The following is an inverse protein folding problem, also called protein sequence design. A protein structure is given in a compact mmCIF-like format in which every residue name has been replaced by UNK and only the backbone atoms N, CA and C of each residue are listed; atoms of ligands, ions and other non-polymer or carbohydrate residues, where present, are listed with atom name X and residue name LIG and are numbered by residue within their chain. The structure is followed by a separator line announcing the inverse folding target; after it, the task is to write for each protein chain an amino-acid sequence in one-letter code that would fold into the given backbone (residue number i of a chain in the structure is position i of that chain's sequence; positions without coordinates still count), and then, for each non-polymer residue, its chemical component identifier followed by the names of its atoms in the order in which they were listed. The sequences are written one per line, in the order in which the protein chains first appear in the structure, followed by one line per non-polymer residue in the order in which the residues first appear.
data_IF_963098420360
#
_entry.id   IF_963098420360
#
_cell.length_a   1.000
_cell.length_b   1.000
_cell.length_c   1.000
_cell.angle_alpha   90.00
_cell.angle_beta   90.00
_cell.angle_gamma   90.00
#
_symmetry.space_group_name_H-M   'P 1'
#
loop_
_entity.id
_entity.type
_entity.pdbx_description
1 polymer ?
#
# COMPACT_ATOMS: atom_id res chain seq x y z
N UNK A 1 20.88 19.08 9.79
CA UNK A 1 20.40 19.11 8.60
C UNK A 1 19.03 18.46 8.57
N UNK A 2 18.10 19.24 8.12
CA UNK A 2 16.64 18.69 8.14
C UNK A 2 16.87 17.70 7.29
N UNK A 3 16.38 16.22 7.04
CA UNK A 3 16.27 15.23 6.15
C UNK A 3 14.58 15.06 6.25
N UNK A 4 13.92 14.81 4.80
CA UNK A 4 12.83 14.19 4.51
C UNK A 4 12.66 12.66 5.04
N UNK A 5 12.11 12.10 6.04
CA UNK A 5 11.64 10.83 6.70
C UNK A 5 10.19 10.46 6.39
N UNK A 6 10.74 9.48 5.41
CA UNK A 6 9.25 8.91 4.87
C UNK A 6 8.55 7.98 5.46
N UNK A 7 6.98 8.25 5.78
CA UNK A 7 6.85 6.96 6.43
C UNK A 7 6.47 5.69 5.60
N UNK A 8 6.58 4.98 6.28
CA UNK A 8 6.15 3.95 5.70
C UNK A 8 4.91 3.21 5.30
N UNK A 9 3.88 3.29 6.39
CA UNK A 9 2.72 2.64 6.55
C UNK A 9 1.77 4.13 6.97
N UNK A 10 0.93 4.33 6.37
CA UNK A 10 -0.22 5.29 7.18
C UNK A 10 -0.34 5.21 8.74
N UNK A 11 0.00 6.39 9.52
CA UNK A 11 0.35 6.88 10.81
C UNK A 11 -1.26 6.30 11.19
N UNK A 12 -1.77 5.36 12.13
CA UNK A 12 -3.37 5.36 12.36
C UNK A 12 -3.54 5.56 14.00
N UNK A 13 -4.69 5.54 14.71
CA UNK A 13 -4.53 5.73 16.01
C UNK A 13 -3.99 6.75 16.65
N UNK A 14 -3.27 6.48 18.10
CA UNK A 14 -2.42 6.89 18.35
C UNK A 14 -1.65 7.76 17.91
N UNK A 15 -0.72 7.10 16.83
CA UNK A 15 0.27 7.30 16.11
C UNK A 15 -0.15 8.15 15.18
N UNK A 16 -1.40 8.35 14.60
CA UNK A 16 -1.97 9.49 13.96
C UNK A 16 -2.38 10.69 14.79
N UNK A 17 -2.92 10.54 15.81
CA UNK A 17 -3.17 11.60 16.80
C UNK A 17 -1.82 12.58 17.42
N UNK A 18 -1.03 11.42 17.39
CA UNK A 18 0.42 12.37 18.04
C UNK A 18 0.98 12.77 16.86
N UNK A 19 0.85 12.48 15.53
CA UNK A 19 1.40 13.29 14.86
C UNK A 19 0.43 14.21 14.56
N UNK A 20 -0.82 14.64 14.66
CA UNK A 20 -1.54 15.63 14.78
C UNK A 20 -1.25 16.28 15.54
N UNK A 21 -0.93 16.33 16.97
CA UNK A 21 -0.23 17.15 18.14
C UNK A 21 1.06 18.03 17.85
N UNK A 22 1.44 16.72 17.28
CA UNK A 22 2.95 17.13 17.07
C UNK A 22 2.80 18.32 15.74
N UNK A 23 2.60 18.26 14.64
CA UNK A 23 2.24 18.74 13.59
C UNK A 23 1.64 21.19 14.36
N UNK A 24 0.68 20.74 14.96
CA UNK A 24 0.05 21.48 15.75
C UNK A 24 1.56 22.42 16.58
N UNK A 25 1.90 21.56 17.21
CA UNK A 25 3.10 22.42 18.18
C UNK A 25 3.95 22.75 17.65
N UNK A 26 4.72 22.27 16.36
CA UNK A 26 5.80 22.50 15.70
C UNK A 26 5.65 23.63 14.40
N UNK A 27 4.60 23.84 13.51
CA UNK A 27 3.89 24.19 13.01
C UNK A 27 2.81 25.34 13.13
N UNK A 28 3.32 26.82 12.54
CA UNK A 28 2.43 27.69 12.31
C UNK A 28 1.19 27.70 11.84
N UNK A 29 0.66 26.96 10.85
CA UNK A 29 -0.13 26.64 9.85
C UNK A 29 0.08 25.57 9.44
N UNK A 30 -1.61 24.96 8.55
CA UNK A 30 -1.94 23.49 8.25
C UNK A 30 -2.29 23.93 6.74
N UNK A 31 -2.18 23.33 5.87
CA UNK A 31 -2.84 23.44 4.77
C UNK A 31 -3.78 22.09 4.25
N UNK A 32 -5.26 22.08 3.72
CA UNK A 32 -5.72 21.51 3.00
C UNK A 32 -6.16 21.94 1.50
N UNK A 33 -5.56 20.78 0.01
CA UNK A 33 -6.11 20.81 -1.15
C UNK A 33 -7.55 20.10 -1.31
N UNK A 34 -8.11 21.17 -2.51
CA UNK A 34 -9.47 20.50 -3.17
C UNK A 34 -9.12 20.68 -4.18
N UNK A 35 -9.57 19.30 -5.10
CA UNK A 35 -9.54 19.27 -6.89
C UNK A 35 -10.15 20.61 -7.35
N UNK A 36 -10.18 21.28 -8.23
CA UNK A 36 -11.11 22.12 -9.24
C UNK A 36 -12.65 21.62 -9.66
N UNK A 37 -12.22 19.75 -10.05
CA UNK A 37 -13.40 19.63 -10.80
C UNK A 37 -14.06 18.30 -10.08
N UNK A 38 -14.32 18.27 -8.57
CA UNK A 38 -14.93 17.65 -8.01
C UNK A 38 -15.60 17.63 -6.08
N UNK A 39 -16.93 17.31 -6.38
CA UNK A 39 -17.53 17.66 -5.44
C UNK A 39 -17.20 16.46 -4.30
N UNK A 40 -17.14 17.15 -2.60
CA UNK A 40 -16.92 16.75 -1.82
C UNK A 40 -18.28 15.98 -0.91
N UNK A 41 -18.37 14.81 -0.80
CA UNK A 41 -19.26 14.32 0.01
C UNK A 41 -18.85 15.62 1.54
N UNK A 42 -20.36 14.79 1.98
CA UNK A 42 -21.33 15.63 3.20
C UNK A 42 -20.28 15.85 4.37
N UNK A 43 -19.37 15.06 4.53
CA UNK A 43 -18.17 14.60 5.55
C UNK A 43 -17.11 16.24 5.20
N UNK A 44 -16.79 15.89 4.02
CA UNK A 44 -15.44 16.95 3.29
C UNK A 44 -15.95 18.13 3.80
N UNK A 45 -17.21 18.62 3.49
CA UNK A 45 -17.85 20.05 3.79
C UNK A 45 -17.88 19.98 4.83
N UNK A 46 -18.24 19.04 5.92
CA UNK A 46 -18.43 19.53 7.37
C UNK A 46 -16.99 19.83 7.85
N UNK A 47 -16.05 19.42 7.42
CA UNK A 47 -14.83 19.71 8.15
C UNK A 47 -14.10 21.02 7.54
N UNK A 48 -14.71 21.46 6.33
CA UNK A 48 -14.01 22.42 6.17
C UNK A 48 -15.26 23.79 6.45
N UNK A 49 -16.31 23.60 6.87
CA UNK A 49 -16.81 24.36 7.89
C UNK A 49 -16.50 24.42 9.44
N UNK A 50 -16.16 23.32 9.66
CA UNK A 50 -15.81 23.42 11.31
C UNK A 50 -14.45 23.97 11.63
N UNK A 51 -13.45 24.15 10.11
CA UNK A 51 -12.17 24.87 10.24
C UNK A 51 -12.62 25.94 10.03
N UNK A 52 -13.69 26.70 9.19
CA UNK A 52 -13.72 28.24 8.91
C UNK A 52 -13.23 29.26 9.73
N UNK A 53 -13.34 28.53 11.36
CA UNK A 53 -12.95 29.52 12.30
C UNK A 53 -11.38 30.35 12.52
N UNK A 54 -10.56 28.90 12.03
CA UNK A 54 -9.43 29.10 11.71
C UNK A 54 -8.55 29.67 10.41
N UNK A 55 -9.37 29.70 9.36
CA UNK A 55 -8.78 30.09 8.04
C UNK A 55 -8.08 31.52 7.96
N UNK A 56 -6.92 31.36 7.43
CA UNK A 56 -6.13 32.73 7.30
C UNK A 56 -6.46 33.17 5.88
N UNK A 57 -6.40 32.05 5.26
CA UNK A 57 -6.66 32.26 3.48
C UNK A 57 -6.97 31.24 2.52
N UNK A 58 -7.62 31.63 1.37
CA UNK A 58 -7.81 30.36 0.53
C UNK A 58 -7.53 30.97 -1.29
N UNK A 59 -7.00 30.28 -2.04
CA UNK A 59 -6.68 30.46 -3.19
C UNK A 59 -6.83 29.70 -3.70
N UNK A 60 -7.00 29.77 -5.44
CA UNK A 60 -6.86 28.73 -6.66
C UNK A 60 -5.49 28.55 -6.80
N UNK A 61 -5.10 27.66 -7.75
CA UNK A 61 -4.34 27.89 -8.77
C UNK A 61 -4.91 27.11 -9.77
N UNK A 62 -5.06 27.66 -10.96
CA UNK A 62 -5.43 27.22 -12.66
C UNK A 62 -4.26 26.04 -13.17
N UNK A 63 -4.43 24.80 -13.63
CA UNK A 63 -3.84 24.09 -14.78
C UNK A 63 -2.88 25.12 -15.22
N UNK A 64 -3.28 26.14 -16.02
CA UNK A 64 -2.08 27.02 -16.61
C UNK A 64 -1.05 27.85 -15.22
N UNK A 65 -1.01 28.38 -14.63
CA UNK A 65 -0.31 28.75 -13.56
C UNK A 65 0.59 27.76 -12.94
N UNK A 66 0.01 26.18 -12.52
CA UNK A 66 1.22 25.25 -12.80
C UNK A 66 1.92 25.15 -13.65
N UNK A 67 1.49 25.05 -15.23
CA UNK A 67 2.64 24.94 -16.45
C UNK A 67 3.51 26.05 -16.44
N UNK A 68 3.27 26.99 -16.19
CA UNK A 68 4.14 28.20 -15.98
C UNK A 68 5.31 28.18 -15.04
N UNK A 69 4.83 27.76 -13.78
CA UNK A 69 5.87 27.36 -12.92
C UNK A 69 6.96 26.43 -13.21
N UNK A 70 6.60 25.44 -13.80
CA UNK A 70 7.37 24.15 -14.35
C UNK A 70 7.77 24.71 -15.65
N UNK A 71 7.54 25.54 -16.18
CA UNK A 71 8.27 25.66 -17.31
C UNK A 71 9.90 26.25 -16.87
N UNK A 72 9.67 27.61 -15.30
CA UNK A 72 10.07 28.45 -14.73
C UNK A 72 11.45 27.48 -14.41
N UNK A 73 11.12 26.09 -13.96
CA UNK A 73 11.81 25.67 -12.89
C UNK A 73 13.34 24.82 -13.84
N UNK A 74 12.47 24.76 -15.53
CA UNK A 74 13.05 23.62 -16.49
C UNK A 74 14.21 24.57 -17.33
N UNK A 75 14.08 25.89 -16.86
CA UNK A 75 15.28 26.55 -17.27
C UNK A 75 16.47 27.05 -16.72
N UNK A 76 16.44 26.68 -15.05
CA UNK A 76 17.59 27.02 -14.79
C UNK A 76 18.11 25.76 -14.26
N UNK A 77 17.84 24.78 -14.14
CA UNK A 77 18.49 22.98 -13.94
C UNK A 77 18.46 22.64 -14.46
N UNK A 78 20.12 22.56 -15.28
CA UNK A 78 20.93 21.93 -16.34
C UNK A 78 21.46 21.12 -15.71
N UNK A 79 20.69 20.08 -15.26
CA UNK A 79 21.57 18.64 -14.41
C UNK A 79 21.21 17.05 -15.82
N UNK A 80 22.02 16.60 -15.44
CA UNK A 80 21.53 15.28 -16.66
C UNK A 80 20.46 14.48 -16.76
N UNK A 81 20.10 14.17 -18.11
CA UNK A 81 19.01 13.55 -18.79
C UNK A 81 18.63 12.14 -18.08
N UNK A 82 18.69 11.25 -16.98
CA UNK A 82 19.31 9.86 -16.81
C UNK A 82 18.16 9.36 -15.50
N UNK A 83 17.48 10.41 -14.85
CA UNK A 83 16.77 10.04 -13.96
C UNK A 83 15.76 10.76 -13.57
N UNK A 84 14.50 11.20 -15.03
CA UNK A 84 13.53 11.70 -15.07
C UNK A 84 12.15 11.20 -14.63
N UNK A 85 12.42 10.51 -13.49
CA UNK A 85 10.98 9.90 -12.54
C UNK A 85 11.13 10.33 -11.70
N UNK A 86 12.87 10.42 -10.79
CA UNK A 86 13.34 10.76 -9.62
C UNK A 86 13.01 12.64 -9.54
N UNK A 87 12.65 13.37 -10.53
CA UNK A 87 13.13 14.80 -11.23
C UNK A 87 11.57 15.31 -10.92
N UNK A 88 10.54 14.67 -10.59
CA UNK A 88 8.76 14.87 -10.69
C UNK A 88 8.75 15.15 -9.47
N UNK A 89 8.99 14.51 -8.38
CA UNK A 89 8.48 15.03 -6.79
C UNK A 89 9.68 15.69 -5.86
N UNK A 90 11.18 16.35 -7.29
CA UNK A 90 12.18 17.06 -6.75
C UNK A 90 11.74 18.55 -7.10
N UNK A 91 10.84 18.84 -8.23
CA UNK A 91 10.16 20.10 -8.59
C UNK A 91 9.01 20.50 -7.92
N UNK A 92 8.03 20.49 -6.94
CA UNK A 92 7.09 20.98 -6.32
C UNK A 92 7.97 21.23 -4.94
N UNK A 93 7.73 22.63 -4.27
CA UNK A 93 7.62 23.16 -3.48
C UNK A 93 6.31 23.29 -2.85
N UNK A 94 6.07 22.44 -2.04
CA UNK A 94 4.78 22.57 -1.07
C UNK A 94 3.32 21.12 -1.91
N UNK A 95 2.50 21.87 -1.16
CA UNK A 95 1.07 21.07 -1.59
C UNK A 95 0.66 21.90 -3.05
N UNK A 96 0.68 22.64 -3.54
CA UNK A 96 0.39 23.22 -4.56
C UNK A 96 1.50 22.19 -5.73
N UNK A 97 1.05 20.79 -6.06
CA UNK A 97 1.32 20.22 -7.06
C UNK A 97 0.28 20.35 -8.06
N UNK A 98 -0.74 20.12 -7.58
CA UNK A 98 -2.13 20.19 -8.65
C UNK A 98 -2.61 21.31 -8.63
N UNK A 99 -3.69 21.70 -9.63
CA UNK A 99 -4.39 22.66 -10.15
C UNK A 99 -5.82 22.39 -8.91
N UNK A 100 -6.79 23.73 -8.74
CA UNK A 100 -6.92 23.08 -7.22
C UNK A 100 -7.38 24.57 -6.54
N UNK A 101 -8.21 23.94 -5.37
CA UNK A 101 -8.07 25.55 -4.56
C UNK A 101 -7.42 24.65 -3.24
N UNK A 102 -6.73 25.95 -2.26
CA UNK A 102 -5.69 25.33 -1.23
C UNK A 102 -6.42 26.63 -0.53
N UNK A 103 -6.26 25.90 1.07
CA UNK A 103 -6.95 26.72 2.15
C UNK A 103 -6.18 26.64 3.53
N UNK A 104 -5.73 27.44 3.81
CA UNK A 104 -4.29 27.77 4.81
C UNK A 104 -5.01 28.03 6.00
N UNK A 105 -4.92 27.43 7.44
CA UNK A 105 -5.33 27.34 8.09
C UNK A 105 -4.13 27.51 9.38
N UNK A 106 -4.99 28.69 10.75
CA UNK A 106 -3.73 28.50 11.85
C UNK A 106 -3.93 27.29 12.48
N UNK A 107 -2.90 26.70 12.76
CA UNK A 107 -3.06 26.05 14.09
C UNK A 107 -3.37 26.35 15.11
N UNK A 108 -4.30 25.46 15.64
CA UNK A 108 -4.88 25.39 17.17
C UNK A 108 -5.17 24.00 17.72
N UNK A 109 -5.22 24.02 19.13
CA UNK A 109 -5.62 23.05 19.94
C UNK A 109 -7.01 23.06 19.02
N UNK A 110 -8.24 23.69 19.21
CA UNK A 110 -9.46 23.14 18.83
C UNK A 110 -9.47 22.79 16.77
N UNK A 111 -8.39 23.44 16.22
CA UNK A 111 -8.12 22.57 14.91
C UNK A 111 -7.70 21.66 14.94
N UNK A 112 -7.02 20.67 15.91
CA UNK A 112 -6.02 20.00 15.85
C UNK A 112 -7.40 18.70 16.08
N UNK A 113 -8.35 18.99 17.33
CA UNK A 113 -9.34 17.98 17.44
C UNK A 113 -10.16 17.66 16.14
N UNK A 114 -10.43 18.59 15.57
CA UNK A 114 -11.06 18.51 14.27
C UNK A 114 -10.43 17.79 13.45
N UNK A 115 -9.43 17.69 13.08
CA UNK A 115 -7.97 16.94 12.34
C UNK A 115 -8.95 15.35 13.08
N UNK A 116 -8.52 15.69 14.39
CA UNK A 116 -7.88 13.87 14.63
C UNK A 116 -9.76 13.17 14.49
N UNK A 117 -10.34 13.75 14.26
CA UNK A 117 -12.08 13.86 14.51
C UNK A 117 -12.47 13.33 13.12
N UNK A 118 -11.92 14.11 11.94
CA UNK A 118 -11.97 13.47 10.85
C UNK A 118 -11.94 12.57 9.67
N UNK A 119 -10.48 11.59 10.55
CA UNK A 119 -9.91 11.16 10.05
C UNK A 119 -9.79 10.21 11.32
N UNK A 120 -9.54 8.55 10.91
CA UNK A 120 -8.70 7.69 11.37
C UNK A 120 -7.19 7.55 11.01
N UNK A 121 -6.39 7.44 10.10
CA UNK A 121 -5.22 7.37 9.47
C UNK A 121 -4.86 8.70 8.81
N UNK A 122 -3.39 8.92 8.65
CA UNK A 122 -2.99 10.03 8.01
C UNK A 122 -3.52 9.92 6.50
N UNK A 123 -3.14 8.68 5.73
CA UNK A 123 -3.64 8.72 4.01
C UNK A 123 -4.79 8.76 3.79
N UNK A 124 -6.46 9.07 4.80
CA UNK A 124 -7.33 8.79 4.61
C UNK A 124 -7.53 10.39 4.13
N UNK A 125 -7.05 11.94 4.37
CA UNK A 125 -6.93 12.96 3.72
C UNK A 125 -6.86 12.65 2.23
N UNK A 126 -8.06 12.45 1.72
CA UNK A 126 -7.96 11.72 0.27
C UNK A 126 -9.63 12.41 -0.42
N UNK A 127 -9.39 12.68 -1.47
CA UNK A 127 -11.03 13.31 -2.02
C UNK A 127 -11.99 11.69 -2.45
N UNK A 128 -12.83 11.64 -2.23
CA UNK A 128 -14.49 12.70 -2.03
C UNK A 128 -14.33 12.93 -0.80
N UNK A 129 -14.06 11.79 0.02
CA UNK A 129 -14.39 11.80 1.87
C UNK A 129 -13.82 13.17 2.08
N UNK A 130 -12.92 13.35 2.09
CA UNK A 130 -12.28 14.54 2.93
C UNK A 130 -11.67 15.66 2.08
N UNK A 131 -11.03 16.50 2.73
CA UNK A 131 -10.44 17.68 1.67
C UNK A 131 -8.64 17.11 1.83
N UNK A 132 -8.36 16.87 0.42
CA UNK A 132 -6.89 16.24 0.22
C UNK A 132 -6.19 16.90 0.67
N UNK A 133 -4.80 15.92 0.70
CA UNK A 133 -3.33 16.27 1.15
C UNK A 133 -3.15 17.11 2.39
N UNK A 134 -3.36 16.55 3.91
CA UNK A 134 -3.00 17.27 4.84
C UNK A 134 -1.60 17.94 4.90
N UNK A 135 -1.07 19.46 5.31
CA UNK A 135 0.18 19.34 5.44
C UNK A 135 0.76 20.41 6.44
N UNK A 136 1.38 20.66 7.05
CA UNK A 136 1.68 21.29 8.34
C UNK A 136 3.31 21.89 7.77
N UNK A 137 2.87 23.36 7.65
CA UNK A 137 3.82 24.11 7.27
C UNK A 137 4.69 24.82 8.25
N UNK A 138 6.15 24.76 8.76
CA UNK A 138 6.55 25.84 9.39
C UNK A 138 6.57 26.97 9.36
N UNK A 139 7.49 27.94 10.03
CA UNK A 139 7.59 29.13 10.22
C UNK A 139 7.93 29.49 9.10
N UNK A 140 8.55 29.66 8.19
CA UNK A 140 9.59 30.12 7.02
C UNK A 140 8.43 29.43 6.15
N UNK A 141 7.28 29.09 6.06
CA UNK A 141 6.31 28.38 5.04
C UNK A 141 6.60 27.50 4.66
N UNK A 142 7.50 26.15 4.79
CA UNK A 142 8.11 25.38 3.87
C UNK A 142 7.79 24.02 4.89
N UNK A 143 7.60 23.03 3.83
CA UNK A 143 6.80 21.82 4.61
C UNK A 143 7.48 21.10 5.64
N UNK A 144 6.92 20.98 6.78
CA UNK A 144 7.00 19.60 8.10
C UNK A 144 6.93 18.79 7.75
N UNK A 145 5.50 18.86 8.04
CA UNK A 145 4.94 17.32 8.02
C UNK A 145 3.98 17.56 6.09
N UNK A 146 4.33 16.50 5.29
CA UNK A 146 3.95 16.29 4.12
C UNK A 146 3.03 15.01 3.84
N UNK A 147 2.00 15.11 3.00
CA UNK A 147 0.83 14.29 2.99
C UNK A 147 0.45 14.04 1.37
N UNK A 148 0.75 12.82 0.49
CA UNK A 148 0.30 13.20 -1.04
C UNK A 148 -0.35 11.27 -0.52
N UNK A 149 -1.62 11.94 -0.19
CA UNK A 149 -2.50 10.64 0.56
C UNK A 149 -2.87 9.99 -0.84
N UNK A 150 -3.41 9.89 -2.07
CA UNK A 150 -3.94 9.55 -3.06
C UNK A 150 -2.44 8.13 -3.60
N UNK A 151 -1.34 8.94 -3.23
CA UNK A 151 -0.21 8.19 -3.05
C UNK A 151 0.51 7.35 -2.36
N UNK A 152 -0.03 7.35 -1.12
CA UNK A 152 -0.04 7.32 -0.01
C UNK A 152 1.90 7.54 0.45
N UNK A 153 1.94 8.60 0.19
CA UNK A 153 3.46 8.97 0.02
C UNK A 153 3.06 10.33 1.51
N UNK A 154 3.82 10.07 2.89
CA UNK A 154 3.65 10.83 3.23
C UNK A 154 5.14 11.23 4.37
N UNK A 155 5.31 12.33 5.07
CA UNK A 155 6.51 12.47 6.03
C UNK A 155 7.36 13.69 6.42
N UNK A 156 8.21 13.82 7.38
CA UNK A 156 8.11 14.58 8.18
C UNK A 156 9.61 15.02 7.86
N UNK A 157 9.60 16.77 8.07
CA UNK A 157 11.02 17.37 7.65
C UNK A 157 11.87 17.54 8.79
N UNK A 158 13.00 16.79 9.89
CA UNK A 158 12.98 17.03 10.83
C UNK A 158 14.68 16.38 10.86
N UNK A 159 15.37 16.95 11.98
CA UNK A 159 17.12 16.54 11.50
C UNK A 159 17.12 14.60 11.78
N UNK A 160 17.64 14.28 11.62
CA UNK A 160 18.22 12.43 11.51
C UNK A 160 17.96 12.08 12.90
N UNK A 161 18.67 12.82 14.03
CA UNK A 161 18.02 12.24 15.33
C UNK A 161 16.67 12.48 15.63
N UNK A 162 16.20 13.68 14.94
CA UNK A 162 14.38 13.76 15.42
C UNK A 162 13.90 12.60 15.22
N UNK A 163 14.15 12.09 13.70
CA UNK A 163 13.53 11.31 13.17
C UNK A 163 13.44 9.93 13.66
N UNK A 164 14.82 9.15 14.05
CA UNK A 164 15.22 8.35 14.98
C UNK A 164 14.63 7.88 15.92
N UNK A 165 14.37 9.15 17.24
CA UNK A 165 13.85 9.21 18.25
C UNK A 165 12.11 9.17 17.90
N UNK A 166 11.96 9.73 16.86
CA UNK A 166 10.29 9.74 16.70
C UNK A 166 10.01 8.05 16.42
N UNK A 167 10.84 7.00 15.56
CA UNK A 167 10.93 5.91 15.35
C UNK A 167 10.74 5.10 16.30
N UNK A 168 12.37 5.37 17.57
CA UNK A 168 12.30 4.56 18.55
C UNK A 168 11.01 4.27 19.48
N UNK A 169 10.54 5.72 19.43
CA UNK A 169 9.51 6.28 21.11
C UNK A 169 8.21 6.22 20.59
N UNK A 170 7.89 6.11 19.33
CA UNK A 170 6.20 6.43 18.91
C UNK A 170 5.64 5.52 17.94
N UNK A 171 4.98 4.17 18.75
CA UNK A 171 4.60 3.27 18.22
C UNK A 171 3.52 3.67 17.05
N UNK A 172 3.80 2.64 16.27
CA UNK A 172 3.04 3.36 14.64
C UNK A 172 3.57 4.24 13.96
N UNK A 173 4.21 4.98 14.06
CA UNK A 173 5.02 5.99 14.01
C UNK A 173 6.22 6.14 12.56
N UNK A 174 5.56 4.60 11.99
CA UNK A 174 6.96 4.07 11.25
C UNK A 174 7.73 4.70 10.48
N UNK A 175 9.22 5.24 10.08
CA UNK A 175 9.88 5.75 9.36
C UNK A 175 10.86 4.98 8.59
N UNK A 176 11.03 4.43 6.79
CA UNK A 176 11.29 4.02 6.33
C UNK A 176 13.28 4.69 6.82
N UNK A 177 14.18 3.70 7.03
CA UNK A 177 15.71 3.94 7.25
C UNK A 177 16.55 3.26 6.04
N UNK A 178 17.59 3.97 5.45
CA UNK A 178 18.44 3.89 4.76
C UNK A 178 19.23 2.19 5.22
N UNK A 179 19.14 1.95 6.50
CA UNK A 179 19.33 1.06 7.18
C UNK A 179 17.96 -0.46 6.73
N UNK A 180 17.26 -0.46 6.36
CA UNK A 180 16.17 -1.47 6.31
C UNK A 180 16.24 -2.04 4.72
N UNK A 181 16.95 -1.09 3.85
CA UNK A 181 16.56 -1.95 2.69
C UNK A 181 17.77 -3.26 1.77
N UNK A 182 18.44 -3.65 2.89
CA UNK A 182 19.14 -5.01 3.34
C UNK A 182 19.51 -5.57 4.57
N UNK A 183 18.58 -5.16 5.47
CA UNK A 183 18.84 -5.53 6.82
C UNK A 183 17.67 -5.79 7.35
N UNK A 184 17.51 -7.48 6.94
CA UNK A 184 15.82 -7.89 7.46
C UNK A 184 15.62 -7.73 8.77
N UNK A 185 16.56 -8.41 9.71
CA UNK A 185 16.34 -8.14 11.17
C UNK A 185 16.03 -6.61 11.34
N UNK A 186 16.74 -5.80 11.05
CA UNK A 186 16.60 -4.43 11.62
C UNK A 186 14.99 -3.98 11.40
N UNK A 187 14.38 -3.95 9.76
CA UNK A 187 13.02 -3.83 9.50
C UNK A 187 12.07 -4.59 10.14
N UNK A 188 12.35 -5.83 10.23
CA UNK A 188 11.69 -6.46 11.16
C UNK A 188 11.28 -6.19 12.53
N UNK A 189 12.29 -5.60 13.31
CA UNK A 189 12.39 -5.38 14.70
C UNK A 189 11.19 -4.19 14.52
N UNK A 190 11.30 -3.51 13.64
CA UNK A 190 10.82 -1.99 13.87
C UNK A 190 9.31 -2.36 13.00
N UNK A 191 8.62 -3.36 11.70
CA UNK A 191 7.37 -3.73 12.01
C UNK A 191 6.80 -4.36 12.95
N UNK A 192 7.99 -4.91 13.85
CA UNK A 192 6.87 -5.72 15.22
C UNK A 192 6.23 -4.46 16.32
N UNK A 193 7.67 -3.60 16.15
CA UNK A 193 7.62 -2.16 17.26
C UNK A 193 6.14 -1.67 16.51
N UNK A 194 5.74 -1.25 15.34
CA UNK A 194 5.04 -0.05 15.07
C UNK A 194 3.78 -0.83 14.48
N UNK A 195 3.60 -2.25 14.13
CA UNK A 195 2.72 -2.73 13.61
C UNK A 195 1.48 -2.38 12.41
N UNK A 196 2.86 -1.85 11.41
CA UNK A 196 1.66 -1.53 10.09
C UNK A 196 0.64 -2.48 9.77
N UNK A 197 -0.05 -1.47 9.18
CA UNK A 197 -1.32 -2.23 8.65
C UNK A 197 -0.88 -2.73 6.79
N UNK A 198 -0.16 -2.40 6.54
CA UNK A 198 0.76 -2.42 4.96
C UNK A 198 2.38 -2.66 5.35
N UNK A 199 2.59 -4.04 5.16
CA UNK A 199 3.76 -5.03 4.56
C UNK A 199 4.62 -5.47 3.61
N UNK A 200 5.73 -4.96 3.26
CA UNK A 200 5.91 -5.43 1.91
C UNK A 200 7.44 -6.30 2.20
N UNK A 201 7.64 -7.62 2.45
CA UNK A 201 8.71 -8.16 2.18
C UNK A 201 9.45 -8.36 0.84
N UNK A 202 10.39 -7.37 0.51
CA UNK A 202 11.30 -7.15 -0.85
C UNK A 202 12.93 -7.42 -1.02
N UNK A 203 13.06 -8.40 -1.54
CA UNK A 203 14.76 -8.29 -1.88
C UNK A 203 15.35 -8.34 -0.54
N UNK A 204 15.19 -9.13 0.64
CA UNK A 204 15.84 -9.31 1.66
C UNK A 204 16.10 -10.58 1.26
N UNK A 205 16.15 -11.45 0.66
CA UNK A 205 16.89 -12.98 0.43
C UNK A 205 16.06 -13.77 1.76
N UNK A 206 15.35 -13.47 2.00
CA UNK A 206 14.81 -14.36 3.23
C UNK A 206 14.82 -15.94 2.92
N UNK A 207 15.23 -16.84 3.32
CA UNK A 207 14.13 -18.23 3.01
C UNK A 207 13.05 -18.96 3.62
N UNK A 208 12.80 -17.58 4.75
CA UNK A 208 11.49 -18.31 5.80
C UNK A 208 11.37 -16.83 6.24
N UNK A 209 9.56 -16.33 6.30
CA UNK A 209 8.78 -15.65 7.06
C UNK A 209 8.95 -16.17 8.41
N UNK A 210 9.58 -15.49 9.74
CA UNK A 210 9.21 -15.39 10.91
C UNK A 210 7.82 -15.88 11.49
N UNK A 211 7.54 -16.57 12.32
CA UNK A 211 6.87 -16.97 12.67
C UNK A 211 5.86 -15.79 13.63
N UNK A 212 7.03 -15.03 14.13
CA UNK A 212 6.28 -13.49 15.02
C UNK A 212 5.45 -12.59 13.58
N UNK A 213 5.24 -13.00 12.48
CA UNK A 213 4.51 -12.35 11.82
C UNK A 213 3.23 -12.63 12.71
N UNK A 214 3.02 -12.96 12.99
CA UNK A 214 1.30 -13.17 13.98
C UNK A 214 0.81 -12.24 15.13
N UNK A 215 2.28 -11.52 15.63
CA UNK A 215 1.86 -10.22 16.48
C UNK A 215 1.50 -9.49 15.32
N UNK A 216 1.59 -9.29 14.06
CA UNK A 216 0.77 -7.97 13.74
C UNK A 216 -0.76 -8.27 13.11
N UNK A 217 -1.30 -7.99 14.16
CA UNK A 217 -2.45 -8.23 14.29
C UNK A 217 -3.60 -7.09 13.10
N UNK A 218 -3.28 -5.88 12.94
CA UNK A 218 -3.64 -4.94 12.22
C UNK A 218 -3.35 -5.05 10.93
N UNK A 219 -3.17 -6.12 10.26
CA UNK A 219 -2.45 -6.46 9.39
C UNK A 219 -3.60 -6.30 8.31
N UNK A 220 -3.07 -5.34 7.24
CA UNK A 220 -4.51 -5.67 6.01
C UNK A 220 -3.80 -5.82 4.87
N UNK A 221 -2.88 -5.48 4.39
CA UNK A 221 -2.13 -5.99 3.33
C UNK A 221 -0.78 -6.61 3.57
N UNK A 222 -0.42 -7.98 2.93
CA UNK A 222 0.79 -8.77 2.87
C UNK A 222 1.57 -8.84 1.87
N UNK A 223 2.36 -8.24 1.02
CA UNK A 223 3.09 -8.21 0.14
C UNK A 223 4.70 -9.32 0.11
N UNK A 224 4.76 -10.10 -0.12
CA UNK A 224 5.87 -10.95 0.02
C UNK A 224 6.24 -11.55 -1.32
N UNK A 225 7.69 -10.47 -1.95
CA UNK A 225 8.51 -11.39 -3.04
C UNK A 225 9.67 -11.45 -2.86
N UNK A 226 9.88 -12.56 -2.21
CA UNK A 226 11.04 -13.19 -1.90
C UNK A 226 11.32 -14.80 -2.59
N UNK A 227 12.02 -14.83 -3.66
CA UNK A 227 12.27 -16.03 -4.19
C UNK A 227 12.80 -17.26 -3.58
N UNK A 228 13.49 -17.37 -2.41
CA UNK A 228 13.91 -18.45 -1.04
C UNK A 228 12.57 -18.33 -0.10
N UNK A 229 11.25 -18.02 -0.25
CA UNK A 229 10.51 -18.34 0.26
C UNK A 229 9.39 -19.62 -0.15
N UNK A 230 9.49 -20.55 -0.01
CA UNK A 230 8.97 -22.01 -0.31
C UNK A 230 7.82 -22.52 0.60
N UNK A 231 7.59 -21.80 1.75
CA UNK A 231 6.81 -22.29 2.58
C UNK A 231 5.93 -20.79 3.38
N UNK A 232 4.93 -20.95 3.94
CA UNK A 232 4.06 -19.88 4.97
C UNK A 232 4.21 -20.64 6.23
N UNK A 233 4.72 -19.44 7.07
CA UNK A 233 4.46 -19.97 8.38
C UNK A 233 2.85 -20.08 8.60
N UNK A 234 2.58 -20.78 9.98
CA UNK A 234 1.32 -21.43 10.15
C UNK A 234 0.78 -19.67 11.18
N UNK A 235 1.51 -18.80 11.87
CA UNK A 235 1.13 -17.83 12.27
C UNK A 235 0.51 -17.01 11.15
N UNK A 236 0.48 -16.99 9.78
CA UNK A 236 -0.08 -15.97 9.50
C UNK A 236 -1.79 -15.87 9.25
N UNK A 237 -1.97 -17.58 9.89
CA UNK A 237 -3.56 -17.97 10.22
C UNK A 237 -4.62 -16.60 11.14
N UNK A 238 -3.50 -16.46 11.94
CA UNK A 238 -3.19 -15.96 12.63
C UNK A 238 -3.70 -14.08 12.52
N UNK A 239 -3.59 -13.57 11.59
CA UNK A 239 -3.78 -12.15 10.54
C UNK A 239 -5.10 -11.91 10.00
N UNK A 240 -6.77 -11.98 11.22
CA UNK A 240 -7.84 -12.31 10.91
C UNK A 240 -8.70 -10.72 10.22
N UNK A 241 -7.61 -9.70 9.92
CA UNK A 241 -7.62 -8.54 9.46
C UNK A 241 -7.03 -8.15 7.99
N UNK A 242 -6.25 -9.71 7.34
CA UNK A 242 -5.71 -9.22 6.22
C UNK A 242 -6.89 -9.50 4.92
N UNK A 243 -7.31 -8.39 4.19
CA UNK A 243 -7.80 -8.08 2.99
C UNK A 243 -6.96 -8.45 1.76
N UNK A 244 -5.66 -7.91 1.75
CA UNK A 244 -4.87 -8.95 0.59
C UNK A 244 -3.49 -9.04 1.39
N UNK A 245 -3.52 -10.41 0.13
CA UNK A 245 -2.24 -11.56 0.41
C UNK A 245 -1.61 -11.88 -0.99
N UNK A 246 -0.50 -11.53 -1.52
CA UNK A 246 0.10 -11.26 -2.59
C UNK A 246 1.42 -12.05 -2.18
N UNK A 247 1.74 -13.01 -2.67
CA UNK A 247 3.34 -13.88 -2.67
C UNK A 247 3.98 -14.43 -3.99
N UNK A 248 5.01 -14.04 -3.96
CA UNK A 248 5.77 -13.74 -5.44
C UNK A 248 7.23 -14.59 -4.86
N UNK A 249 7.03 -16.27 -5.38
CA UNK A 249 8.44 -16.71 -5.05
C UNK A 249 8.67 -17.47 -6.38
N UNK A 250 9.97 -18.51 -6.42
CA UNK A 250 10.64 -18.85 -6.93
C UNK A 250 9.46 -20.17 -7.24
N UNK A 251 9.33 -20.64 -5.46
CA UNK A 251 8.67 -22.25 -5.76
C UNK A 251 8.08 -22.15 -4.43
N UNK A 252 7.16 -22.02 -4.27
CA UNK A 252 6.41 -22.22 -3.25
C UNK A 252 5.74 -23.67 -2.92
N UNK A 253 6.11 -24.29 -2.09
CA UNK A 253 5.71 -25.44 -1.70
C UNK A 253 4.15 -26.28 -1.68
N UNK A 254 3.26 -25.45 -0.91
CA UNK A 254 1.55 -25.33 -1.26
C UNK A 254 0.72 -24.14 -0.58
N UNK A 255 -0.59 -24.22 -0.97
CA UNK A 255 -1.17 -23.12 0.03
C UNK A 255 -1.84 -23.99 1.01
N UNK A 256 -1.31 -23.63 2.31
CA UNK A 256 -1.76 -24.18 3.41
C UNK A 256 -3.06 -24.32 3.49
N UNK A 257 -4.16 -25.26 4.10
CA UNK A 257 -5.11 -25.20 4.69
C UNK A 257 -5.58 -24.10 5.57
N UNK A 258 -4.90 -23.39 6.32
CA UNK A 258 -5.26 -22.42 7.39
C UNK A 258 -5.34 -20.65 6.41
N UNK A 259 -4.93 -20.76 5.01
CA UNK A 259 -5.67 -20.07 4.38
C UNK A 259 -7.22 -19.52 4.28
N UNK A 260 -7.78 -20.94 4.52
CA UNK A 260 -9.22 -20.63 4.60
C UNK A 260 -9.93 -19.81 6.49
N UNK A 261 -8.98 -19.85 6.94
CA UNK A 261 -9.24 -18.59 8.05
C UNK A 261 -8.68 -17.27 7.93
N UNK A 262 -8.18 -16.64 6.74
CA UNK A 262 -8.44 -15.56 6.08
C UNK A 262 -10.14 -14.62 6.35
N UNK A 263 -10.52 -14.95 6.59
CA UNK A 263 -12.06 -14.85 5.89
C UNK A 263 -12.23 -13.30 5.58
N UNK A 264 -11.39 -12.18 6.10
CA UNK A 264 -11.21 -11.15 5.45
C UNK A 264 -10.74 -10.80 3.86
N UNK A 265 -10.40 -11.64 3.46
CA UNK A 265 -9.11 -11.65 2.05
C UNK A 265 -10.15 -11.49 0.85
N UNK A 266 -9.91 -9.98 0.41
CA UNK A 266 -10.37 -9.50 -0.78
C UNK A 266 -10.02 -10.01 -1.60
N UNK A 267 -8.56 -9.93 -1.53
CA UNK A 267 -7.68 -10.27 -3.18
C UNK A 267 -6.57 -11.27 -2.17
N UNK A 268 -6.23 -11.96 -3.21
CA UNK A 268 -5.27 -13.44 -3.09
C UNK A 268 -4.49 -13.48 -4.48
N UNK A 269 -3.55 -13.60 -4.50
CA UNK A 269 -2.86 -13.45 -5.58
C UNK A 269 -0.88 -14.21 -5.24
N UNK A 270 -0.96 -15.52 -6.16
CA UNK A 270 -0.11 -16.17 -5.65
C UNK A 270 0.77 -16.36 -7.14
N UNK A 271 2.06 -16.46 -7.30
CA UNK A 271 2.76 -16.54 -8.78
C UNK A 271 4.21 -17.58 -8.13
N UNK A 272 4.16 -18.38 -8.75
CA UNK A 272 5.96 -18.98 -8.79
C UNK A 272 6.32 -18.30 -10.04
N UNK A 273 7.65 -18.90 -10.02
CA UNK A 273 8.50 -18.34 -10.88
C UNK A 273 9.23 -16.95 -11.10
N UNK A 274 8.53 -16.59 -10.29
CA UNK A 274 9.11 -15.38 -10.20
C UNK A 274 10.41 -14.88 -9.45
N UNK A 275 11.27 -13.87 -10.42
CA UNK A 275 12.80 -13.54 -9.71
C UNK A 275 12.81 -12.39 -9.34
N UNK A 276 12.70 -11.99 -8.27
CA UNK A 276 13.84 -10.54 -7.69
C UNK A 276 14.97 -11.21 -7.17
N UNK A 277 15.74 -11.15 -8.29
CA UNK A 277 17.25 -11.55 -7.98
C UNK A 277 17.97 -12.81 -8.12
N UNK A 278 18.73 -12.82 -9.55
CA UNK A 278 20.00 -13.02 -9.43
C UNK A 278 19.71 -14.82 -9.92
N UNK A 279 19.13 -15.48 -10.81
CA UNK A 279 19.21 -17.15 -10.85
C UNK A 279 18.70 -17.15 -12.57
N UNK A 280 19.65 -17.18 -13.34
CA UNK A 280 19.76 -17.67 -14.59
C UNK A 280 18.49 -18.84 -15.03
N UNK A 281 18.32 -19.33 -13.75
CA UNK A 281 17.66 -20.92 -14.06
C UNK A 281 15.83 -20.74 -13.75
N UNK A 282 15.27 -20.74 -15.05
CA UNK A 282 13.61 -21.00 -14.84
C UNK A 282 13.14 -22.39 -14.15
N UNK A 283 12.60 -22.60 -13.11
CA UNK A 283 11.83 -23.50 -12.56
C UNK A 283 11.67 -23.79 -14.11
N UNK A 284 11.33 -24.96 -14.59
CA UNK A 284 10.60 -25.80 -15.65
C UNK A 284 8.80 -25.47 -14.81
N UNK A 285 8.13 -25.17 -15.50
CA UNK A 285 6.68 -25.37 -14.54
C UNK A 285 6.09 -26.64 -14.51
N UNK A 286 7.11 -28.11 -15.21
CA UNK A 286 6.82 -29.11 -14.94
C UNK A 286 7.18 -30.04 -13.61
N UNK A 287 8.34 -28.99 -13.07
CA UNK A 287 9.28 -29.30 -11.37
C UNK A 287 8.54 -28.20 -10.60
N UNK A 288 7.77 -27.59 -10.71
CA UNK A 288 7.15 -26.46 -9.44
C UNK A 288 6.25 -27.36 -8.61
N UNK A 289 6.67 -27.04 -7.34
CA UNK A 289 6.04 -27.52 -6.53
C UNK A 289 4.32 -27.56 -6.05
N UNK A 290 4.43 -26.10 -6.28
CA UNK A 290 2.52 -25.86 -6.04
C UNK A 290 1.69 -26.67 -6.79
N UNK A 291 0.84 -27.46 -6.86
CA UNK A 291 0.42 -28.28 -7.48
C UNK A 291 -1.31 -28.55 -7.20
N UNK A 292 -1.72 -27.91 -6.06
CA UNK A 292 -3.34 -28.01 -5.33
C UNK A 292 -3.41 -26.81 -4.75
N UNK A 293 -4.78 -26.32 -4.51
CA UNK A 293 -5.68 -25.35 -4.16
C UNK A 293 -6.18 -26.25 -2.90
N UNK A 294 -6.15 -25.71 -1.90
CA UNK A 294 -6.66 -26.42 -0.73
C UNK A 294 -8.51 -25.92 -0.82
N UNK A 295 -9.59 -26.91 -0.30
CA UNK A 295 -10.36 -26.79 -0.28
C UNK A 295 -11.14 -26.02 0.35
N UNK A 296 -10.40 -25.17 1.45
CA UNK A 296 -10.74 -24.72 2.73
C UNK A 296 -10.77 -22.83 1.99
N UNK A 297 -10.07 -23.16 0.58
CA UNK A 297 -10.12 -21.15 -0.16
C UNK A 297 -11.65 -21.39 -0.31
N UNK A 298 -12.89 -22.11 -0.53
CA UNK A 298 -14.04 -21.97 -0.45
C UNK A 298 -14.68 -21.54 1.06
N UNK A 299 -14.22 -20.93 2.15
CA UNK A 299 -14.03 -20.01 2.94
C UNK A 299 -14.25 -18.74 2.77
N UNK A 300 -13.27 -18.66 2.32
CA UNK A 300 -13.29 -16.77 1.83
C UNK A 300 -14.48 -16.00 1.26
N UNK A 301 -15.19 -16.36 2.07
CA UNK A 301 -16.69 -15.40 1.88
C UNK A 301 -16.70 -13.84 0.81
N UNK A 302 -15.56 -13.66 1.35
CA UNK A 302 -15.07 -11.76 1.08
C UNK A 302 -14.09 -11.95 -0.33
N UNK A 303 -14.02 -12.91 -0.83
CA UNK A 303 -12.84 -13.16 -2.02
C UNK A 303 -13.16 -12.53 -3.23
N UNK A 304 -12.72 -11.41 -3.48
CA UNK A 304 -13.13 -10.83 -4.84
C UNK A 304 -12.18 -11.48 -6.03
N UNK A 305 -10.84 -11.18 -5.73
CA UNK A 305 -9.98 -11.92 -6.90
C UNK A 305 -9.17 -12.74 -6.33
N UNK A 306 -9.37 -14.37 -7.29
CA UNK A 306 -7.93 -15.62 -7.11
C UNK A 306 -6.86 -15.06 -7.96
N UNK A 307 -5.49 -14.91 -7.81
CA UNK A 307 -4.59 -15.18 -9.19
C UNK A 307 -3.78 -16.24 -8.15
N UNK A 308 -3.55 -17.76 -9.00
CA UNK A 308 -2.92 -18.38 -9.13
C UNK A 308 -2.59 -19.05 -10.35
N UNK A 309 -0.92 -18.06 -9.92
CA UNK A 309 -0.22 -18.02 -11.80
C UNK A 309 1.50 -19.00 -11.73
N UNK A 310 1.29 -19.24 -12.90
CA UNK A 310 2.71 -20.22 -12.86
C UNK A 310 2.69 -20.97 -11.78
N UNK A 311 2.29 -22.01 -11.75
CA UNK A 311 2.32 -23.83 -10.90
C UNK A 311 1.86 -24.27 -11.43
N UNK A 312 2.24 -25.27 -10.33
CA UNK A 312 1.97 -27.02 -11.47
C UNK A 312 0.20 -27.58 -10.98
N UNK A 313 -0.59 -26.50 -10.84
CA UNK A 313 -1.94 -26.85 -10.66
C UNK A 313 -2.67 -27.53 -11.73
N UNK A 314 -3.27 -28.73 -11.44
CA UNK A 314 -3.97 -29.30 -12.53
C UNK A 314 -4.73 -29.57 -12.36
N UNK A 315 -5.76 -29.15 -11.26
CA UNK A 315 -7.32 -29.21 -10.97
C UNK A 315 -7.86 -28.52 -9.44
N UNK A 316 -8.84 -27.60 -9.76
CA UNK A 316 -9.53 -26.92 -8.80
C UNK A 316 -10.52 -27.37 -7.54
N UNK A 317 -10.42 -27.61 -6.60
CA UNK A 317 -11.17 -27.97 -5.13
C UNK A 317 -12.68 -27.44 -5.43
N UNK A 318 -13.41 -28.32 -5.22
CA UNK A 318 -15.12 -28.49 -5.51
C UNK A 318 -15.51 -26.62 -4.50
N UNK A 319 -14.68 -26.85 -3.48
CA UNK A 319 -15.34 -25.72 -2.76
C UNK A 319 -15.32 -24.27 -3.48
N UNK A 320 -14.33 -24.11 -4.30
CA UNK A 320 -14.12 -22.92 -4.86
C UNK A 320 -15.44 -22.59 -5.40
N UNK A 321 -16.67 -23.05 -5.64
CA UNK A 321 -17.64 -22.73 -6.12
C UNK A 321 -18.58 -21.86 -4.79
N UNK A 322 -17.75 -21.98 -4.01
CA UNK A 322 -18.14 -21.59 -2.33
C UNK A 322 -18.02 -19.91 -2.45
N UNK A 323 -17.33 -19.25 -3.29
CA UNK A 323 -16.69 -18.05 -3.42
C UNK A 323 -17.71 -17.48 -4.07
N UNK A 324 -19.25 -16.22 -2.94
CA UNK A 324 -19.75 -15.89 -3.21
C UNK A 324 -19.57 -14.36 -4.07
N UNK A 325 -18.60 -13.84 -3.71
CA UNK A 325 -18.25 -12.45 -4.26
C UNK A 325 -16.89 -12.68 -5.24
N UNK A 326 -16.64 -13.60 -5.57
CA UNK A 326 -15.24 -14.17 -6.66
C UNK A 326 -15.57 -13.37 -8.05
N UNK A 327 -15.04 -12.35 -8.50
CA UNK A 327 -15.47 -11.57 -9.92
C UNK A 327 -14.55 -11.71 -11.02
N UNK A 328 -12.95 -11.86 -10.28
CA UNK A 328 -11.90 -12.06 -11.08
C UNK A 328 -10.83 -13.29 -10.39
N UNK A 329 -11.07 -13.93 -11.64
CA UNK A 329 -10.44 -15.37 -11.48
C UNK A 329 -9.01 -15.27 -12.67
N UNK A 330 -7.85 -15.89 -11.86
CA UNK A 330 -6.23 -15.59 -13.08
C UNK A 330 -5.64 -16.96 -12.53
N UNK A 331 -5.72 -17.87 -13.43
CA UNK A 331 -5.37 -19.30 -13.52
C UNK A 331 -3.86 -19.69 -14.65
N UNK A 332 -3.69 -18.26 -15.31
CA UNK A 332 -2.66 -18.62 -16.57
C UNK A 332 -2.08 -19.43 -15.83
N UNK A 333 -1.09 -20.30 -17.12
CA UNK A 333 0.41 -20.98 -16.45
C UNK A 333 0.36 -21.55 -15.47
N UNK A 334 -0.95 -22.49 -15.64
CA UNK A 334 -0.91 -23.53 -14.49
C UNK A 334 -1.46 -24.99 -15.59
N UNK A 335 -1.07 -26.23 -14.98
CA UNK A 335 -1.02 -27.41 -15.64
C UNK A 335 -2.27 -28.24 -15.80
N UNK A 336 -3.71 -27.56 -15.76
CA UNK A 336 -4.58 -27.70 -16.51
C UNK A 336 -4.58 -28.38 -17.85
N UNK A 337 -5.27 -29.31 -17.47
CA UNK A 337 -5.78 -30.25 -18.97
C UNK A 337 -7.27 -30.04 -19.52
N UNK A 338 -8.09 -29.17 -18.92
CA UNK A 338 -9.51 -28.69 -19.62
C UNK A 338 -10.01 -27.54 -18.99
N UNK A 339 -11.01 -26.95 -19.64
CA UNK A 339 -11.27 -25.79 -18.82
C UNK A 339 -12.51 -26.29 -17.32
N UNK A 340 -11.83 -26.06 -16.63
CA UNK A 340 -12.67 -26.71 -14.81
C UNK A 340 -14.11 -26.31 -15.09
N UNK A 341 -14.58 -27.76 -15.23
CA UNK A 341 -16.50 -27.34 -15.24
C UNK A 341 -16.80 -26.39 -13.90
N UNK A 342 -16.15 -26.32 -12.48
CA UNK A 342 -16.33 -25.90 -11.94
C UNK A 342 -16.72 -24.13 -11.57
N UNK A 343 -16.27 -23.50 -12.53
CA UNK A 343 -16.45 -21.89 -13.60
C UNK A 343 -17.17 -21.77 -13.77
N UNK A 344 -18.67 -22.91 -13.95
CA UNK A 344 -20.14 -22.81 -14.60
C UNK A 344 -20.69 -22.61 -13.08
N UNK A 345 -20.39 -23.04 -12.07
CA UNK A 345 -20.84 -22.99 -10.75
C UNK A 345 -20.33 -21.72 -9.81
N UNK A 346 -19.76 -21.07 -10.11
CA UNK A 346 -19.22 -19.99 -9.85
C UNK A 346 -19.97 -18.40 -10.13
N UNK A 347 -21.36 -18.00 -9.11
CA UNK A 347 -22.29 -16.92 -9.12
C UNK A 347 -22.14 -15.49 -9.85
N UNK A 348 -20.75 -15.04 -9.27
CA UNK A 348 -21.25 -13.66 -9.70
C UNK A 348 -19.40 -13.78 -10.56
N UNK A 349 -18.95 -14.63 -11.30
CA UNK A 349 -17.57 -14.54 -11.87
C UNK A 349 -17.55 -13.19 -13.14
N UNK A 350 -16.53 -12.97 -13.52
CA UNK A 350 -16.66 -11.77 -14.39
C UNK A 350 -15.50 -11.69 -15.38
N UNK A 351 -14.51 -12.10 -14.99
CA UNK A 351 -13.30 -12.33 -15.99
C UNK A 351 -12.29 -13.58 -15.11
N UNK A 352 -12.07 -14.54 -16.73
CA UNK A 352 -11.42 -15.57 -16.33
C UNK A 352 -10.29 -15.31 -16.69
N UNK A 353 -8.89 -16.07 -16.61
CA UNK A 353 -8.13 -15.88 -17.27
C UNK A 353 -7.02 -17.31 -17.24
N UNK A 354 -7.39 -18.32 -18.10
CA UNK A 354 -6.86 -19.32 -18.89
C UNK A 354 -5.54 -19.44 -19.71
N UNK A 355 -4.86 -18.92 -19.53
CA UNK A 355 -4.02 -18.49 -21.12
C UNK A 355 -3.04 -19.47 -20.97
N UNK A 356 -2.01 -20.41 -21.45
CA UNK A 356 -1.16 -21.04 -21.42
C UNK A 356 -1.07 -22.30 -20.76
N UNK A 357 -2.10 -22.60 -20.44
CA UNK A 357 -2.95 -24.12 -19.57
C UNK A 357 -2.51 -25.44 -21.15
N UNK A 358 -2.32 -26.60 -20.10
CA UNK A 358 -2.38 -27.68 -21.38
C UNK A 358 -2.65 -27.94 -22.64
N UNK A 359 -4.08 -27.84 -22.22
CA UNK A 359 -5.38 -27.52 -23.03
C UNK A 359 -5.26 -26.43 -24.27
N UNK A 360 -4.27 -25.34 -23.99
CA UNK A 360 -4.65 -24.24 -25.10
C UNK A 360 -3.54 -24.46 -25.88
N UNK A 361 -2.44 -25.39 -26.09
CA UNK A 361 -1.51 -25.87 -26.97
C UNK A 361 -2.02 -27.04 -27.53
N UNK A 362 -3.53 -28.03 -27.74
CA UNK A 362 -3.56 -29.08 -28.15
C UNK A 362 -4.43 -28.67 -29.61
N UNK A 363 -4.29 -26.80 -29.88
CA UNK A 363 -5.32 -26.74 -31.31
C UNK A 363 -3.87 -26.82 -32.48
N UNK A 364 -2.54 -27.11 -32.26
CA UNK A 364 -1.76 -26.36 -33.31
C UNK A 364 -0.49 -27.30 -33.40
N UNK A 365 -1.13 -28.73 -33.42
CA UNK A 365 -0.76 -29.70 -34.08
C UNK A 365 -0.93 -30.32 -35.39
#
# INVERSE_FOLDING_TARGET
MKVAAMFYDSPYGDAYRWLIDYGIEKADTFMLSRSLHSELLEEGENVLTQLEPFLIRKYGITQEELESRYKEITEEDMFPKEDKKKNEAARHKGIEYRSGTYYVYRCSKEAADILKNAAEHWFEWEHPHLPADLWFLDKDGNDFIHNIAHESMGGIHVDVEEAERINETVPGMFIMRRGHKNNFESFWQDALFHKPRKLELYGFGIEAIPESIGQLKELRELSIHESNVTMLPEALSELNQLEELTVYTADLKEIPAWVGNLTQLKHLRIACGSYHGATDYIIPREEVALTQVPPEIGRLKQLESLSINYTGITDLPEELAQLEKLRYLDLSRNRLREEPSILKRLPVLQNVCLSGNEYNHADHS
#
